data_IF_261267817206
#
_entry.id   IF_261267817206
#
_cell.length_a   1.000
_cell.length_b   1.000
_cell.length_c   1.000
_cell.angle_alpha   90.00
_cell.angle_beta   90.00
_cell.angle_gamma   90.00
#
_symmetry.space_group_name_H-M   'P 1'
#
loop_
_entity.id
_entity.type
_entity.pdbx_description
1 polymer ?
#
# COMPACT_ATOMS: atom_id res chain seq x y z
N UNK A 1 19.25 18.97 -29.88
CA UNK A 1 18.66 19.42 -28.51
C UNK A 1 17.28 18.26 -28.15
N UNK A 2 17.56 17.77 -27.46
CA UNK A 2 16.60 16.75 -26.20
C UNK A 2 15.53 17.69 -25.67
N UNK A 3 14.33 18.06 -25.62
CA UNK A 3 13.99 18.52 -24.89
C UNK A 3 13.85 18.01 -22.96
N UNK A 4 14.19 18.55 -22.09
CA UNK A 4 14.00 17.76 -20.84
C UNK A 4 12.75 17.71 -20.96
N UNK A 5 12.49 15.98 -20.64
CA UNK A 5 10.98 15.59 -20.24
C UNK A 5 10.48 16.30 -18.82
N UNK A 6 9.70 17.14 -19.02
CA UNK A 6 9.29 17.99 -17.78
C UNK A 6 8.11 16.76 -17.01
N UNK A 7 8.31 16.24 -16.08
CA UNK A 7 8.00 15.51 -15.18
C UNK A 7 7.30 16.48 -14.09
N UNK A 8 5.98 16.24 -14.40
CA UNK A 8 4.84 17.01 -13.58
C UNK A 8 4.10 16.02 -12.89
N UNK A 9 4.30 16.26 -11.32
CA UNK A 9 3.91 15.37 -10.42
C UNK A 9 2.63 15.78 -10.63
N UNK A 10 2.23 15.04 -10.62
CA UNK A 10 0.17 15.23 -11.22
C UNK A 10 -0.07 15.69 -9.80
N UNK A 11 -0.81 16.62 -9.38
CA UNK A 11 -1.60 16.73 -8.16
C UNK A 11 -2.86 16.80 -8.53
N UNK A 12 -2.96 16.23 -7.00
CA UNK A 12 -4.26 15.20 -6.86
C UNK A 12 -5.11 16.04 -5.80
N UNK A 13 -6.40 15.63 -5.26
CA UNK A 13 -7.18 16.29 -4.60
C UNK A 13 -7.98 15.30 -3.45
N UNK A 14 -8.32 14.05 -3.30
CA UNK A 14 -8.61 13.23 -2.83
C UNK A 14 -7.89 11.88 -1.95
N UNK A 15 -8.72 11.44 -1.25
CA UNK A 15 -8.29 10.16 -0.62
C UNK A 15 -7.60 8.85 -1.03
N UNK A 16 -8.13 8.78 -2.72
CA UNK A 16 -8.12 7.67 -3.72
C UNK A 16 -7.14 7.34 -4.38
N UNK A 17 -6.09 8.35 -4.43
CA UNK A 17 -4.88 8.72 -5.21
C UNK A 17 -4.02 7.89 -5.43
N UNK A 18 -3.67 6.86 -3.96
CA UNK A 18 -3.11 5.25 -3.95
C UNK A 18 -3.57 4.21 -4.51
N UNK A 19 -5.14 3.97 -4.79
CA UNK A 19 -5.92 3.63 -6.11
C UNK A 19 -5.81 3.50 -7.03
N UNK A 20 -5.47 4.75 -7.62
CA UNK A 20 -5.29 5.34 -9.01
C UNK A 20 -3.56 4.59 -9.38
N UNK A 21 -2.88 4.48 -8.77
CA UNK A 21 -1.79 4.20 -8.72
C UNK A 21 -1.21 2.68 -8.90
N UNK A 22 -2.39 2.30 -7.96
CA UNK A 22 -2.42 0.62 -7.77
C UNK A 22 -2.98 -0.08 -9.05
N UNK A 23 -4.25 0.75 -9.01
CA UNK A 23 -4.85 0.32 -10.68
C UNK A 23 -3.96 0.14 -11.80
N UNK A 24 -3.27 1.51 -11.69
CA UNK A 24 -2.29 1.62 -13.03
C UNK A 24 -1.49 0.19 -13.31
N UNK A 25 -0.49 0.08 -12.30
CA UNK A 25 0.34 -1.52 -11.98
C UNK A 25 -0.44 -2.18 -12.43
N UNK A 26 -1.29 -2.76 -11.89
CA UNK A 26 -2.48 -4.08 -12.09
C UNK A 26 -2.91 -3.59 -13.46
N UNK A 27 -3.17 -3.07 -14.46
CA UNK A 27 -3.42 -2.61 -15.89
C UNK A 27 -2.65 -3.10 -16.50
N UNK A 28 -1.19 -2.68 -16.30
CA UNK A 28 0.24 -2.66 -16.77
C UNK A 28 0.25 -4.20 -16.59
N UNK A 29 0.64 -5.04 -15.61
CA UNK A 29 0.94 -6.50 -15.54
C UNK A 29 -0.23 -7.48 -15.85
N UNK A 30 -1.36 -6.96 -16.35
CA UNK A 30 -2.55 -7.81 -16.73
C UNK A 30 -2.18 -7.79 -18.17
N UNK A 31 -2.20 -6.32 -19.19
CA UNK A 31 -1.85 -6.05 -19.96
C UNK A 31 -0.75 -6.96 -20.20
N UNK A 32 0.26 -7.04 -19.73
CA UNK A 32 1.86 -7.94 -20.16
C UNK A 32 1.35 -9.65 -20.04
N UNK A 33 0.49 -10.09 -18.99
CA UNK A 33 -0.02 -11.24 -19.24
C UNK A 33 -0.53 -12.03 -20.15
N UNK A 34 -1.43 -10.99 -20.47
CA UNK A 34 -2.76 -11.54 -21.56
C UNK A 34 -3.10 -10.82 -22.68
N UNK A 35 -1.57 -9.56 -23.17
CA UNK A 35 -2.33 -9.03 -24.62
C UNK A 35 -3.57 -7.89 -24.14
N UNK A 36 -4.05 -7.36 -22.75
CA UNK A 36 -5.43 -6.84 -23.06
C UNK A 36 -4.90 -5.42 -23.15
N UNK A 37 -6.22 -4.97 -24.21
CA UNK A 37 -5.73 -3.49 -23.97
C UNK A 37 -6.88 -2.76 -22.59
N UNK A 38 -5.91 -2.96 -21.80
CA UNK A 38 -6.31 -2.16 -20.34
C UNK A 38 -5.70 -1.24 -20.06
N UNK A 39 -6.32 -0.18 -19.43
CA UNK A 39 -5.84 1.58 -19.30
C UNK A 39 -7.15 0.87 -17.82
N UNK A 40 -5.77 2.34 -17.21
CA UNK A 40 -6.48 2.68 -15.76
C UNK A 40 -7.89 3.11 -15.58
N UNK A 41 -8.39 4.13 -16.71
CA UNK A 41 -9.95 4.50 -16.62
C UNK A 41 -10.62 3.22 -16.89
N UNK A 42 -10.45 2.34 -17.95
CA UNK A 42 -11.01 0.96 -18.59
C UNK A 42 -10.99 -0.64 -17.20
N UNK A 43 -9.97 0.22 -16.78
CA UNK A 43 -9.34 -1.10 -15.71
C UNK A 43 -10.51 -1.81 -15.08
N UNK A 44 -11.52 -1.30 -14.88
CA UNK A 44 -12.88 -2.18 -14.14
C UNK A 44 -13.73 -2.75 -15.15
N UNK A 45 -13.90 -1.85 -16.54
CA UNK A 45 -15.06 -1.99 -17.15
C UNK A 45 -14.20 -3.77 -18.15
N UNK A 46 -12.89 -3.66 -18.07
CA UNK A 46 -12.47 -4.97 -18.88
C UNK A 46 -12.29 -5.96 -18.43
N UNK A 47 -12.64 -5.91 -16.86
CA UNK A 47 -13.00 -7.02 -16.17
C UNK A 47 -13.66 -7.40 -15.19
N UNK A 48 -15.38 -6.86 -15.93
CA UNK A 48 -16.56 -6.61 -14.88
C UNK A 48 -17.40 -7.79 -15.95
N UNK A 49 -16.83 -8.53 -16.85
CA UNK A 49 -17.76 -9.94 -16.91
C UNK A 49 -16.76 -10.74 -16.02
N UNK A 50 -16.09 -10.54 -15.28
CA UNK A 50 -15.38 -11.93 -14.75
C UNK A 50 -14.68 -12.82 -15.77
N UNK A 51 -14.50 -12.60 -17.13
CA UNK A 51 -14.13 -13.60 -17.98
C UNK A 51 -12.46 -13.53 -17.49
N UNK A 52 -11.57 -12.40 -17.63
CA UNK A 52 -10.51 -11.82 -17.38
C UNK A 52 -10.10 -12.75 -16.35
N UNK A 53 -10.93 -12.55 -14.99
CA UNK A 53 -10.48 -12.96 -13.90
C UNK A 53 -10.60 -14.57 -13.17
N UNK A 54 -11.70 -14.90 -14.33
CA UNK A 54 -11.24 -16.56 -14.24
C UNK A 54 -9.91 -16.94 -15.59
N UNK A 55 -10.18 -16.49 -15.99
CA UNK A 55 -8.67 -16.72 -17.22
C UNK A 55 -7.71 -16.60 -16.31
N UNK A 56 -7.39 -15.80 -15.72
CA UNK A 56 -6.35 -15.37 -14.22
C UNK A 56 -6.16 -16.59 -13.76
N UNK A 57 -7.15 -16.75 -12.80
CA UNK A 57 -7.19 -17.50 -11.92
C UNK A 57 -6.65 -19.48 -12.43
N UNK A 58 -7.22 -19.96 -13.82
CA UNK A 58 -6.64 -20.65 -14.65
C UNK A 58 -5.04 -20.83 -14.29
N UNK A 59 -4.68 -20.10 -14.95
CA UNK A 59 -3.49 -19.17 -15.35
C UNK A 59 -2.46 -19.77 -14.43
N UNK A 60 -2.88 -19.11 -13.10
CA UNK A 60 -1.88 -19.35 -12.03
C UNK A 60 -2.15 -20.37 -11.19
N UNK A 61 -3.04 -21.84 -11.90
CA UNK A 61 -3.48 -23.03 -11.28
C UNK A 61 -2.32 -23.53 -12.25
N UNK A 62 -2.53 -23.36 -13.54
CA UNK A 62 -1.34 -24.04 -14.43
C UNK A 62 -0.38 -23.82 -13.94
N UNK A 63 0.48 -22.61 -13.93
CA UNK A 63 1.86 -22.15 -13.34
C UNK A 63 1.72 -23.32 -12.18
N UNK A 64 1.53 -23.12 -11.03
CA UNK A 64 1.45 -23.48 -9.67
C UNK A 64 1.76 -25.28 -10.36
N UNK A 65 0.82 -25.87 -10.81
CA UNK A 65 1.39 -27.23 -11.60
C UNK A 65 2.64 -27.75 -12.25
N UNK A 66 2.56 -26.71 -12.89
CA UNK A 66 4.49 -26.57 -13.49
C UNK A 66 5.42 -26.41 -12.65
N UNK A 67 5.17 -25.19 -11.54
CA UNK A 67 6.03 -25.59 -10.20
C UNK A 67 6.16 -26.33 -10.25
N UNK A 68 4.85 -27.05 -9.44
CA UNK A 68 4.53 -28.37 -8.83
C UNK A 68 5.78 -29.87 -9.11
N UNK A 69 5.51 -29.67 -10.39
CA UNK A 69 6.30 -31.02 -11.37
C UNK A 69 8.18 -30.58 -11.42
N UNK A 70 8.26 -29.23 -11.46
CA UNK A 70 9.52 -28.93 -11.74
C UNK A 70 10.30 -28.72 -10.63
N UNK A 71 9.63 -28.45 -9.18
CA UNK A 71 10.47 -28.44 -8.37
C UNK A 71 9.51 -29.03 -7.17
N UNK A 72 9.84 -30.15 -6.73
CA UNK A 72 8.73 -30.80 -6.04
C UNK A 72 8.63 -30.60 -4.51
N UNK A 73 9.92 -30.62 -4.22
CA UNK A 73 10.60 -30.40 -2.91
C UNK A 73 10.21 -29.07 -1.96
N UNK A 74 10.26 -28.18 -3.24
CA UNK A 74 9.87 -26.34 -2.81
C UNK A 74 8.21 -26.78 -2.93
N UNK A 75 7.59 -27.13 -3.65
CA UNK A 75 6.48 -27.40 -3.53
C UNK A 75 5.38 -27.65 -2.52
N UNK A 76 6.17 -29.05 -1.95
CA UNK A 76 5.67 -29.09 -0.50
C UNK A 76 5.66 -28.51 0.78
N UNK A 77 6.14 -27.52 0.47
CA UNK A 77 6.61 -26.41 1.61
C UNK A 77 5.30 -25.04 1.19
N UNK A 78 4.86 -24.85 -0.22
CA UNK A 78 4.00 -23.84 -0.31
C UNK A 78 2.38 -24.27 -0.23
N UNK A 79 1.61 -23.36 -0.14
CA UNK A 79 -0.01 -23.78 -0.37
C UNK A 79 0.34 -23.58 -1.85
N UNK A 80 -0.23 -24.54 -3.13
CA UNK A 80 -0.35 -24.39 -4.40
C UNK A 80 -1.62 -24.63 -4.69
N UNK A 81 -2.58 -23.88 -5.32
CA UNK A 81 -3.64 -23.98 -6.32
C UNK A 81 -3.77 -25.46 -7.14
N UNK A 82 -4.76 -26.28 -6.96
CA UNK A 82 -5.00 -27.74 -7.64
C UNK A 82 -5.79 -28.08 -8.23
N UNK A 83 -6.99 -26.44 -8.24
CA UNK A 83 -8.04 -27.07 -9.02
C UNK A 83 -8.24 -25.15 -9.72
N UNK A 84 -8.63 -25.06 -11.14
CA UNK A 84 -9.10 -24.29 -11.52
C UNK A 84 -10.62 -23.89 -11.54
N UNK A 85 -10.73 -22.73 -12.51
CA UNK A 85 -12.15 -22.16 -11.94
C UNK A 85 -12.87 -22.30 -13.53
N UNK A 86 -14.25 -22.56 -13.34
CA UNK A 86 -15.34 -22.39 -14.52
C UNK A 86 -15.85 -21.15 -14.62
N UNK A 87 -15.79 -20.69 -16.37
CA UNK A 87 -15.60 -19.57 -16.49
C UNK A 87 -16.50 -19.71 -17.64
N UNK A 88 -17.64 -18.98 -17.95
CA UNK A 88 -18.44 -18.78 -18.89
C UNK A 88 -17.95 -17.16 -19.92
N UNK A 89 -17.27 -17.55 -21.08
CA UNK A 89 -16.49 -16.99 -22.15
C UNK A 89 -17.79 -15.88 -22.86
N UNK A 90 -19.14 -16.09 -23.13
CA UNK A 90 -20.57 -15.81 -23.76
C UNK A 90 -20.70 -14.44 -22.50
N UNK A 91 -20.18 -14.60 -21.53
CA UNK A 91 -21.14 -13.69 -20.34
C UNK A 91 -21.39 -11.84 -20.89
N UNK A 92 -21.94 -11.42 -20.95
CA UNK A 92 -22.28 -9.41 -21.23
C UNK A 92 -21.83 -8.85 -19.83
N UNK A 93 -21.41 -7.62 -19.56
CA UNK A 93 -21.29 -7.02 -18.76
C UNK A 93 -22.91 -6.43 -17.87
N UNK A 94 -22.66 -6.15 -16.99
CA UNK A 94 -24.26 -6.36 -16.02
C UNK A 94 -25.02 -7.73 -15.79
N UNK A 95 -24.25 -8.62 -16.29
CA UNK A 95 -25.44 -10.04 -16.44
C UNK A 95 -25.34 -10.75 -15.04
N UNK A 96 -26.46 -11.84 -14.88
CA UNK A 96 -26.13 -12.59 -13.72
C UNK A 96 -24.72 -13.65 -14.64
N UNK A 97 -24.60 -13.80 -15.67
CA UNK A 97 -23.57 -15.07 -16.19
C UNK A 97 -22.16 -14.32 -15.07
N UNK A 98 -22.16 -12.70 -15.51
CA UNK A 98 -20.87 -12.22 -15.41
C UNK A 98 -20.63 -11.95 -13.61
N UNK A 99 -21.35 -12.23 -12.69
CA UNK A 99 -21.74 -12.38 -11.98
C UNK A 99 -21.38 -13.95 -11.09
N UNK A 100 -21.83 -14.31 -11.87
CA UNK A 100 -21.46 -15.87 -11.74
C UNK A 100 -19.85 -16.12 -11.95
N UNK A 101 -19.45 -15.93 -12.95
CA UNK A 101 -17.60 -16.06 -13.19
C UNK A 101 -16.78 -15.33 -11.68
N UNK A 102 -17.35 -13.86 -11.65
CA UNK A 102 -16.98 -12.97 -10.87
C UNK A 102 -17.22 -13.77 -9.47
N UNK A 103 -17.85 -14.09 -8.95
CA UNK A 103 -18.23 -15.07 -7.46
C UNK A 103 -17.22 -16.54 -7.95
N UNK A 104 -17.18 -17.05 -9.02
CA UNK A 104 -15.95 -18.66 -9.16
C UNK A 104 -15.04 -18.06 -8.66
N UNK A 105 -14.53 -17.03 -9.05
CA UNK A 105 -12.81 -16.50 -8.92
C UNK A 105 -12.98 -15.94 -7.66
N UNK A 106 -13.62 -15.35 -7.09
CA UNK A 106 -13.99 -14.82 -5.39
C UNK A 106 -13.72 -16.45 -4.61
N UNK A 107 -14.29 -17.52 -4.61
CA UNK A 107 -14.53 -18.59 -4.27
C UNK A 107 -13.14 -19.61 -4.41
N UNK A 108 -12.63 -19.72 -5.51
CA UNK A 108 -10.96 -20.04 -5.82
C UNK A 108 -10.27 -18.95 -5.03
N UNK A 109 -10.06 -17.94 -5.25
CA UNK A 109 -9.18 -16.85 -4.19
C UNK A 109 -9.31 -17.06 -2.87
N UNK A 110 -10.42 -17.39 -2.24
CA UNK A 110 -10.44 -18.26 -0.92
C UNK A 110 -10.00 -19.04 -0.42
N UNK A 111 -10.43 -20.22 -1.64
CA UNK A 111 -10.55 -22.01 -1.64
C UNK A 111 -8.64 -22.37 -1.36
N UNK A 112 -8.28 -22.05 -2.85
CA UNK A 112 -6.99 -22.35 -3.29
C UNK A 112 -5.74 -21.64 -3.14
N UNK A 113 -6.01 -19.89 -3.11
CA UNK A 113 -5.24 -19.27 -2.53
C UNK A 113 -5.21 -19.07 -1.25
N UNK A 114 -6.18 -19.32 -0.13
CA UNK A 114 -6.31 -18.86 1.01
C UNK A 114 -5.94 -17.31 1.37
N UNK A 115 -6.63 -16.58 0.37
CA UNK A 115 -7.06 -14.91 0.42
C UNK A 115 -7.94 -14.65 1.90
N UNK A 116 -7.39 -13.94 2.72
CA UNK A 116 -8.10 -13.79 4.00
C UNK A 116 -9.27 -12.67 3.57
N UNK A 117 -10.55 -12.57 4.29
CA UNK A 117 -12.08 -12.25 3.88
C UNK A 117 -11.78 -10.50 4.07
N UNK A 118 -10.77 -10.02 4.77
CA UNK A 118 -10.95 -8.82 5.03
C UNK A 118 -10.21 -8.39 3.77
N UNK A 119 -9.25 -8.80 2.72
CA UNK A 119 -8.99 -8.30 1.49
C UNK A 119 -10.09 -8.88 0.35
N UNK A 120 -11.02 -9.88 0.57
CA UNK A 120 -12.35 -10.18 -0.41
C UNK A 120 -13.13 -9.18 -0.78
N UNK A 121 -13.19 -8.84 -2.23
CA UNK A 121 -14.53 -8.23 -2.38
C UNK A 121 -15.61 -9.02 -3.12
N UNK A 122 -16.89 -8.17 -2.89
CA UNK A 122 -18.17 -8.88 -3.37
C UNK A 122 -18.27 -8.71 -5.03
N UNK A 123 -19.07 -9.61 -5.59
CA UNK A 123 -19.56 -9.37 -6.85
C UNK A 123 -19.92 -8.25 -7.50
N UNK A 124 -21.22 -7.45 -6.13
CA UNK A 124 -21.93 -6.17 -6.69
C UNK A 124 -20.33 -4.91 -6.53
N UNK A 125 -19.40 -5.38 -5.76
CA UNK A 125 -18.03 -4.38 -5.37
C UNK A 125 -17.58 -3.77 -7.04
N UNK A 126 -17.83 -4.72 -8.09
CA UNK A 126 -16.80 -4.71 -8.84
C UNK A 126 -18.57 -4.19 -10.05
N UNK A 127 -19.12 -4.77 -10.26
CA UNK A 127 -20.32 -4.22 -11.19
C UNK A 127 -20.80 -3.25 -10.77
N UNK A 128 -21.04 -3.01 -9.67
CA UNK A 128 -21.93 -1.79 -9.27
C UNK A 128 -20.94 -0.53 -8.87
N UNK A 129 -19.72 -0.59 -9.03
CA UNK A 129 -18.74 0.35 -9.04
C UNK A 129 -18.66 0.96 -7.37
N UNK A 130 -18.76 0.25 -6.50
CA UNK A 130 -19.02 0.61 -5.10
C UNK A 130 -17.94 0.53 -4.37
N UNK A 131 -16.86 -0.24 -4.66
CA UNK A 131 -15.84 -0.64 -3.94
C UNK A 131 -14.39 -1.23 -4.60
N UNK A 132 -13.84 -0.39 -5.13
CA UNK A 132 -12.65 -0.90 -5.86
C UNK A 132 -11.23 -1.21 -5.28
N UNK A 133 -11.57 -0.54 -3.72
CA UNK A 133 -10.41 -0.93 -3.05
C UNK A 133 -9.92 -2.18 -2.79
N UNK A 134 -10.82 -3.02 -2.01
CA UNK A 134 -10.75 -4.83 -1.92
C UNK A 134 -10.65 -5.45 -3.08
N UNK A 135 -11.47 -4.82 -4.14
CA UNK A 135 -10.80 -5.34 -5.37
C UNK A 135 -9.36 -5.55 -6.02
N UNK A 136 -8.81 -4.14 -6.05
CA UNK A 136 -7.78 -4.17 -6.00
C UNK A 136 -6.34 -4.85 -5.60
N UNK A 137 -6.93 -4.84 -3.51
CA UNK A 137 -6.27 -5.40 -2.67
C UNK A 137 -6.16 -7.06 -2.58
N UNK A 138 -7.42 -7.68 -2.81
CA UNK A 138 -7.22 -8.51 -3.51
C UNK A 138 -6.33 -9.00 -4.57
N UNK A 139 -6.51 -8.34 -5.69
CA UNK A 139 -5.59 -9.12 -6.56
C UNK A 139 -3.92 -8.51 -6.40
N UNK A 140 -3.60 -7.71 -5.79
CA UNK A 140 -2.85 -7.71 -4.98
C UNK A 140 -1.59 -9.13 -4.28
N UNK A 141 -2.90 -8.82 -3.57
CA UNK A 141 -2.97 -10.41 -1.86
C UNK A 141 -2.49 -11.47 -3.19
N UNK A 142 -3.46 -11.33 -3.90
CA UNK A 142 -3.37 -13.09 -5.14
C UNK A 142 -1.84 -13.20 -5.67
N UNK A 143 -1.44 -11.68 -6.36
CA UNK A 143 -0.08 -11.53 -7.02
C UNK A 143 0.97 -11.87 -6.40
N UNK A 144 1.03 -11.54 -5.10
CA UNK A 144 1.88 -11.61 -3.76
C UNK A 144 2.16 -13.25 -3.42
N UNK A 145 1.28 -14.34 -2.92
CA UNK A 145 1.27 -15.40 -3.11
C UNK A 145 1.55 -15.92 -4.62
N UNK A 146 1.33 -15.83 -5.94
CA UNK A 146 1.21 -16.24 -7.29
C UNK A 146 2.78 -16.24 -7.50
N UNK A 147 3.65 -15.47 -6.74
CA UNK A 147 4.91 -15.13 -7.30
C UNK A 147 5.69 -15.81 -6.58
N UNK A 148 5.16 -16.52 -5.29
CA UNK A 148 5.92 -17.33 -4.36
C UNK A 148 6.27 -18.88 -5.31
N UNK A 149 5.55 -19.08 -6.62
CA UNK A 149 5.53 -20.18 -7.43
C UNK A 149 5.74 -19.74 -9.15
N UNK A 150 6.71 -18.63 -9.08
CA UNK A 150 7.18 -18.48 -10.06
C UNK A 150 6.13 -17.64 -11.27
N UNK A 151 4.82 -17.09 -11.13
CA UNK A 151 3.96 -16.31 -11.72
C UNK A 151 4.77 -14.80 -11.38
N UNK A 152 4.99 -14.23 -12.84
CA UNK A 152 5.38 -12.37 -12.53
C UNK A 152 4.58 -11.62 -11.98
N UNK A 153 4.93 -11.13 -11.16
CA UNK A 153 4.15 -10.44 -10.07
C UNK A 153 3.97 -8.67 -10.21
N UNK A 154 3.03 -8.16 -10.48
CA UNK A 154 3.31 -6.35 -10.67
C UNK A 154 4.33 -5.92 -9.81
N UNK A 155 3.99 -4.48 -9.80
CA UNK A 155 5.57 -3.72 -9.97
C UNK A 155 5.54 -3.07 -8.42
N UNK A 156 4.37 -3.20 -7.56
CA UNK A 156 4.54 -2.71 -6.55
C UNK A 156 4.78 -4.03 -5.81
N UNK A 157 4.65 -5.12 -5.83
CA UNK A 157 4.83 -6.53 -5.28
C UNK A 157 6.26 -6.71 -5.34
N UNK A 158 6.89 -6.74 -6.58
CA UNK A 158 7.92 -6.82 -6.62
C UNK A 158 9.16 -5.60 -5.82
N UNK A 159 8.24 -4.66 -5.57
CA UNK A 159 9.13 -3.61 -4.52
C UNK A 159 9.06 -3.87 -3.19
N UNK A 160 7.67 -4.47 -2.84
CA UNK A 160 8.20 -4.86 -1.61
C UNK A 160 8.89 -6.42 -1.25
N UNK A 161 9.04 -6.86 -2.34
CA UNK A 161 10.08 -8.52 -2.36
C UNK A 161 11.60 -7.34 -2.13
N UNK A 162 11.86 -6.35 -2.71
CA UNK A 162 13.21 -6.23 -2.94
C UNK A 162 13.45 -5.33 -1.31
N UNK A 163 12.39 -4.21 -1.01
CA UNK A 163 12.68 -3.94 0.74
C UNK A 163 12.49 -4.87 1.64
N UNK A 164 11.37 -6.00 1.64
CA UNK A 164 12.18 -7.08 2.99
C UNK A 164 13.19 -7.83 2.55
N UNK A 165 13.92 -7.88 1.42
CA UNK A 165 15.50 -8.17 0.97
C UNK A 165 16.17 -7.51 1.69
N UNK A 166 16.21 -6.13 1.27
CA UNK A 166 17.10 -4.45 1.81
C UNK A 166 17.32 -4.77 3.37
N UNK A 167 15.81 -4.77 4.00
CA UNK A 167 15.88 -4.78 5.01
C UNK A 167 16.75 -6.61 6.03
N UNK A 168 16.24 -7.34 5.09
CA UNK A 168 17.31 -8.82 5.63
C UNK A 168 18.55 -8.94 5.62
N UNK A 169 19.27 -7.95 4.88
CA UNK A 169 20.23 -7.97 4.83
C UNK A 169 20.91 -7.09 5.59
N UNK A 170 20.14 -5.70 6.09
CA UNK A 170 20.46 -4.97 7.24
C UNK A 170 20.22 -5.46 8.44
N UNK A 171 19.80 -6.40 8.75
CA UNK A 171 19.28 -7.04 10.09
C UNK A 171 20.22 -8.50 9.99
N UNK A 172 21.33 -9.00 9.09
CA UNK A 172 22.47 -10.15 8.93
C UNK A 172 21.23 -10.97 9.12
N UNK A 173 20.09 -11.24 9.04
CA UNK A 173 19.18 -12.59 9.07
C UNK A 173 19.43 -13.53 7.59
N UNK A 174 19.07 -14.71 8.34
CA UNK A 174 19.45 -15.73 7.27
C UNK A 174 18.44 -15.48 5.60
N UNK A 175 19.09 -16.24 4.77
CA UNK A 175 18.50 -15.63 3.26
C UNK A 175 16.64 -16.80 3.83
N UNK A 176 16.09 -16.06 2.84
CA UNK A 176 14.14 -16.70 2.68
C UNK A 176 14.57 -18.00 2.52
N UNK A 177 13.65 -18.66 2.65
CA UNK A 177 13.73 -20.32 2.94
C UNK A 177 12.75 -20.23 1.79
N UNK A 178 12.48 -19.31 0.87
CA UNK A 178 12.17 -19.28 -0.72
C UNK A 178 13.21 -20.09 -1.39
N UNK A 179 12.35 -21.41 -1.98
CA UNK A 179 13.75 -21.89 -2.96
C UNK A 179 13.71 -22.32 -3.89
N UNK A 180 13.26 -20.35 -4.82
CA UNK A 180 13.61 -20.15 -6.04
C UNK A 180 14.54 -19.85 -6.50
N UNK A 181 15.12 -19.95 -7.50
CA UNK A 181 16.41 -18.90 -8.05
C UNK A 181 15.28 -17.89 -8.95
N UNK A 182 15.22 -16.11 -8.18
CA UNK A 182 14.10 -15.13 -8.73
C UNK A 182 15.08 -15.02 -10.34
N UNK A 183 14.19 -15.10 -11.46
CA UNK A 183 15.36 -14.06 -12.23
C UNK A 183 15.39 -12.97 -11.82
N UNK A 184 16.89 -12.71 -12.63
CA UNK A 184 17.65 -11.34 -12.26
C UNK A 184 17.04 -10.42 -12.34
N UNK A 185 16.67 -9.66 -11.82
CA UNK A 185 15.98 -8.51 -11.70
C UNK A 185 16.74 -7.41 -12.38
N UNK A 186 16.00 -6.47 -13.26
CA UNK A 186 16.37 -4.64 -13.66
C UNK A 186 16.75 -4.11 -12.74
N UNK A 187 17.89 -3.69 -12.02
CA UNK A 187 18.36 -2.35 -11.41
C UNK A 187 16.96 -1.71 -11.68
N UNK A 188 16.14 -0.88 -11.09
CA UNK A 188 15.66 0.24 -11.45
C UNK A 188 16.42 1.20 -11.42
N UNK A 189 16.18 2.16 -12.19
CA UNK A 189 16.61 3.50 -12.01
C UNK A 189 16.09 4.47 -11.09
N UNK A 190 16.70 4.71 -9.85
CA UNK A 190 16.19 5.33 -8.98
C UNK A 190 16.71 6.67 -9.28
N UNK A 191 17.80 7.02 -10.42
CA UNK A 191 17.71 8.26 -10.70
C UNK A 191 17.02 9.03 -10.52
N UNK A 192 16.70 10.56 -9.77
CA UNK A 192 15.80 11.44 -9.61
C UNK A 192 14.70 11.40 -8.36
N UNK A 193 15.10 10.12 -7.82
CA UNK A 193 14.06 9.76 -6.23
C UNK A 193 13.82 10.86 -5.71
N UNK A 194 15.29 11.31 -5.01
CA UNK A 194 15.65 12.42 -4.17
C UNK A 194 15.20 13.73 -4.89
N UNK A 195 15.36 14.08 -6.13
CA UNK A 195 14.83 15.33 -6.97
C UNK A 195 13.15 15.25 -6.28
N UNK A 196 12.53 14.17 -6.65
CA UNK A 196 10.58 14.04 -6.89
C UNK A 196 10.33 13.79 -5.15
N UNK A 197 10.92 13.45 -4.66
CA UNK A 197 10.97 13.66 -2.92
C UNK A 197 10.95 15.05 -2.25
N UNK A 198 12.19 15.93 -2.26
CA UNK A 198 12.20 17.32 -2.56
C UNK A 198 11.17 18.02 -3.09
N UNK A 199 10.84 17.80 -4.83
CA UNK A 199 9.55 18.37 -4.70
C UNK A 199 8.16 18.63 -4.55
N UNK A 200 7.73 17.34 -3.71
CA UNK A 200 6.56 16.99 -2.92
C UNK A 200 6.83 17.55 -1.60
N UNK A 201 8.00 17.89 -0.98
CA UNK A 201 8.42 18.48 0.73
C UNK A 201 8.17 20.22 0.32
N UNK A 202 8.68 20.53 -0.87
CA UNK A 202 9.21 21.80 -1.13
C UNK A 202 7.74 22.84 -1.52
N UNK A 203 6.29 21.78 -1.13
CA UNK A 203 5.13 22.29 -1.35
C UNK A 203 4.39 22.76 0.03
N UNK A 204 5.36 22.55 1.33
CA UNK A 204 5.03 22.90 2.47
C UNK A 204 5.58 24.16 2.70
N UNK A 205 4.71 25.28 3.42
CA UNK A 205 4.98 26.73 3.91
C UNK A 205 5.21 26.71 5.11
N UNK A 206 5.14 25.74 6.49
CA UNK A 206 4.92 25.48 7.65
C UNK A 206 6.45 26.52 7.98
N UNK A 207 6.79 27.14 9.20
CA UNK A 207 7.92 27.72 9.23
C UNK A 207 8.84 26.25 10.32
N UNK A 208 8.36 25.55 10.32
CA UNK A 208 8.90 24.24 11.03
C UNK A 208 8.28 23.20 9.98
N UNK A 209 9.32 22.68 9.48
CA UNK A 209 9.14 21.71 8.23
C UNK A 209 9.08 20.42 8.82
N UNK A 210 8.06 19.42 8.51
CA UNK A 210 8.32 17.86 8.83
C UNK A 210 9.77 17.46 8.78
N UNK A 211 10.25 16.85 9.62
CA UNK A 211 11.18 16.66 9.22
C UNK A 211 11.49 15.07 8.60
N UNK A 212 12.10 15.24 7.06
CA UNK A 212 12.17 14.28 6.36
C UNK A 212 13.26 13.82 5.80
N UNK A 213 14.32 13.13 6.64
CA UNK A 213 15.87 13.02 5.74
C UNK A 213 16.12 11.25 5.63
N UNK A 214 17.06 11.81 4.20
CA UNK A 214 17.56 10.78 3.74
C UNK A 214 18.70 10.01 4.56
N UNK A 215 18.39 8.66 4.39
CA UNK A 215 19.23 7.57 5.19
C UNK A 215 19.95 7.07 3.87
N UNK A 216 19.41 6.51 3.08
CA UNK A 216 20.07 6.06 1.89
C UNK A 216 19.21 6.27 0.83
N UNK A 217 19.38 5.46 -0.44
CA UNK A 217 18.91 5.60 -1.46
C UNK A 217 17.25 5.17 -1.57
N UNK A 218 16.56 5.34 -1.45
CA UNK A 218 14.72 5.33 -1.16
C UNK A 218 14.39 4.52 0.14
N UNK A 219 15.59 5.48 1.56
CA UNK A 219 15.10 4.87 2.87
C UNK A 219 14.70 6.40 3.24
N UNK A 220 14.33 6.58 4.30
CA UNK A 220 14.34 8.54 4.97
C UNK A 220 13.42 7.81 5.76
N UNK A 221 14.23 8.83 7.22
CA UNK A 221 13.37 8.89 8.22
C UNK A 221 12.77 9.79 8.91
N UNK A 222 12.00 9.67 9.46
CA UNK A 222 10.33 10.73 9.37
C UNK A 222 9.96 10.61 10.64
N UNK A 223 9.50 12.61 10.94
CA UNK A 223 9.01 12.56 12.55
C UNK A 223 10.22 12.55 13.30
N UNK A 224 9.67 13.12 14.28
CA UNK A 224 10.45 12.97 15.52
C UNK A 224 10.57 11.73 16.36
N UNK A 225 10.59 10.75 15.76
CA UNK A 225 10.38 9.31 15.75
C UNK A 225 11.30 8.43 15.50
N UNK A 226 12.13 8.85 14.39
CA UNK A 226 12.87 8.33 13.90
C UNK A 226 12.26 6.86 12.83
N UNK A 227 11.07 6.94 12.40
CA UNK A 227 10.65 5.77 11.92
C UNK A 227 10.84 6.02 10.69
N UNK A 228 11.66 4.89 10.32
CA UNK A 228 12.36 4.79 8.77
C UNK A 228 10.82 4.11 7.76
N UNK A 229 11.05 4.96 6.63
CA UNK A 229 10.02 4.84 5.57
C UNK A 229 10.81 4.41 4.30
N UNK A 230 10.44 3.33 3.93
CA UNK A 230 10.75 3.28 2.15
C UNK A 230 10.41 3.40 1.16
N UNK A 231 10.77 4.56 0.09
CA UNK A 231 10.54 5.37 -0.96
C UNK A 231 11.32 4.62 -2.25
N UNK A 232 9.72 4.53 -2.77
CA UNK A 232 10.15 3.93 -4.53
C UNK A 232 9.31 4.59 -5.84
N UNK A 233 9.79 4.53 -6.50
CA UNK A 233 9.23 5.17 -8.19
C UNK A 233 8.31 3.79 -8.61
N UNK A 234 7.06 4.14 -8.56
CA UNK A 234 6.61 3.70 -9.64
C UNK A 234 5.77 4.23 -10.88
N UNK A 235 6.05 4.44 -12.03
CA UNK A 235 5.92 5.50 -12.66
C UNK A 235 6.01 6.33 -12.67
N UNK A 236 4.90 7.34 -13.08
CA UNK A 236 4.87 8.92 -12.12
C UNK A 236 4.54 9.08 -11.00
N UNK A 237 4.20 8.04 -10.14
CA UNK A 237 4.11 8.02 -9.39
C UNK A 237 5.62 7.87 -7.78
N UNK A 238 5.58 8.74 -6.77
CA UNK A 238 6.32 8.09 -5.60
C UNK A 238 5.78 7.64 -4.75
N UNK A 239 6.17 6.20 -4.66
CA UNK A 239 5.51 5.68 -3.53
C UNK A 239 5.65 5.69 -2.04
N UNK A 240 5.40 5.54 -0.99
CA UNK A 240 5.59 5.28 0.53
C UNK A 240 5.10 4.27 0.88
N UNK A 241 6.50 3.28 1.33
CA UNK A 241 5.45 2.05 2.27
C UNK A 241 6.06 2.52 3.71
N UNK A 242 4.72 2.30 4.27
CA UNK A 242 4.71 2.49 6.23
C UNK A 242 4.21 0.88 6.44
N UNK A 243 4.49 0.32 7.32
CA UNK A 243 3.99 -1.09 7.52
C UNK A 243 3.64 -1.87 7.21
N UNK A 244 2.28 -2.07 6.93
CA UNK A 244 1.41 -3.25 5.90
C UNK A 244 0.58 -2.90 4.82
N UNK A 245 1.29 -1.49 4.30
CA UNK A 245 0.59 -1.02 3.05
C UNK A 245 1.48 0.20 2.25
N UNK A 246 1.10 0.19 0.75
CA UNK A 246 1.57 1.29 0.14
C UNK A 246 0.84 2.66 -0.27
N UNK A 247 1.33 3.86 -0.13
CA UNK A 247 0.62 4.95 0.30
C UNK A 247 1.52 5.74 -0.94
N UNK A 248 0.62 6.65 -1.59
CA UNK A 248 1.65 8.11 -2.30
C UNK A 248 2.17 8.84 -1.84
N UNK A 249 3.85 9.92 -1.83
CA UNK A 249 4.42 10.78 -0.84
C UNK A 249 3.39 11.63 -0.64
N UNK A 250 2.62 12.21 -1.69
CA UNK A 250 1.78 13.53 -1.73
C UNK A 250 0.49 13.29 -0.69
N UNK A 251 0.04 12.09 -0.61
CA UNK A 251 -1.14 11.63 0.41
C UNK A 251 -0.49 11.61 1.60
N UNK A 252 0.85 10.83 1.97
CA UNK A 252 1.44 11.05 2.99
C UNK A 252 2.06 11.68 3.78
N UNK A 253 2.25 12.74 2.92
CA UNK A 253 2.82 13.93 3.34
C UNK A 253 1.67 14.88 3.88
N UNK A 254 -0.12 14.95 3.78
CA UNK A 254 -0.82 15.35 3.45
C UNK A 254 -1.49 14.76 4.96
N UNK A 255 -0.91 13.99 5.53
CA UNK A 255 -1.87 13.24 6.70
C UNK A 255 -0.43 13.83 7.93
N UNK A 256 0.79 14.33 7.70
CA UNK A 256 1.68 14.03 8.34
C UNK A 256 2.52 15.62 8.15
N UNK A 257 2.10 16.50 7.57
CA UNK A 257 2.40 17.85 7.85
C UNK A 257 1.37 18.51 7.72
N UNK A 258 1.26 19.23 8.94
CA UNK A 258 0.74 20.63 9.57
C UNK A 258 0.11 21.87 8.48
N UNK A 259 1.07 22.34 7.72
CA UNK A 259 0.32 23.06 6.79
C UNK A 259 -0.54 22.27 5.61
N UNK A 260 -0.67 21.40 5.54
CA UNK A 260 -1.17 20.58 4.34
C UNK A 260 -2.66 19.92 4.73
N UNK A 261 -2.47 19.22 6.21
CA UNK A 261 -3.93 19.18 6.68
C UNK A 261 -5.09 20.28 6.79
N UNK A 262 -5.40 19.99 5.53
CA UNK A 262 -6.85 20.79 5.77
C UNK A 262 -7.92 20.61 6.79
N UNK A 263 -8.02 19.42 7.68
CA UNK A 263 -8.74 19.11 8.80
C UNK A 263 -8.71 20.50 9.79
N UNK A 264 -7.61 20.63 10.17
CA UNK A 264 -7.00 21.82 11.28
C UNK A 264 -6.95 23.09 10.72
N UNK A 265 -6.47 23.23 9.69
CA UNK A 265 -6.33 24.76 8.86
C UNK A 265 -7.58 25.77 8.82
N UNK A 266 -9.06 25.31 9.25
CA UNK A 266 -10.12 26.80 9.43
C UNK A 266 -10.56 26.95 10.73
N UNK A 267 -9.45 26.72 11.44
CA UNK A 267 -10.05 27.66 12.95
C UNK A 267 -8.65 28.98 13.42
N UNK A 268 -7.45 28.95 12.05
CA UNK A 268 -6.60 30.05 12.43
C UNK A 268 -6.45 30.90 11.10
N UNK A 269 -7.65 31.42 10.82
CA UNK A 269 -7.43 32.99 10.12
C UNK A 269 -7.90 33.83 10.99
N UNK A 270 -6.46 34.61 11.22
CA UNK A 270 -6.85 36.23 12.08
C UNK A 270 -7.50 36.85 10.78
N UNK A 271 -8.68 37.00 10.77
CA UNK A 271 -9.13 38.68 10.31
C UNK A 271 -8.52 40.02 10.84
N UNK A 272 -8.04 40.69 10.03
CA UNK A 272 -7.35 41.95 10.37
C UNK A 272 -8.30 43.11 10.37
N UNK A 273 -7.91 44.09 10.88
CA UNK A 273 -7.97 44.64 12.01
C UNK A 273 -8.78 46.30 12.10
N UNK A 274 -9.57 45.77 13.03
CA UNK A 274 -10.74 47.25 13.64
C UNK A 274 -11.00 47.12 15.66
N UNK A 275 -10.09 48.61 15.16
CA UNK A 275 -10.28 49.14 16.94
C UNK A 275 -11.66 49.02 17.30
N UNK A 276 -11.71 48.65 18.52
CA UNK A 276 -12.43 49.44 19.55
C UNK A 276 -12.82 48.48 20.89
N UNK A 277 -13.30 49.51 21.62
CA UNK A 277 -12.70 49.91 22.86
C UNK A 277 -12.63 49.03 24.25
N UNK A 278 -11.80 49.58 25.01
CA UNK A 278 -11.65 49.12 26.32
C UNK A 278 -12.89 49.42 27.07
N UNK A 279 -13.56 48.55 28.20
CA UNK A 279 -14.27 48.87 29.39
C UNK A 279 -13.49 48.39 30.38
N UNK A 280 -12.87 48.89 31.44
CA UNK A 280 -13.65 48.58 32.68
C UNK A 280 -12.67 47.81 34.08
N UNK A 281 -11.95 48.16 34.49
CA UNK A 281 -11.20 47.29 35.84
C UNK A 281 -12.32 46.73 36.91
N UNK A 282 -12.61 45.00 37.45
CA UNK A 282 -12.67 45.49 38.69
C UNK A 282 -12.27 43.89 38.49
N UNK A 283 -11.22 43.09 38.94
CA UNK A 283 -11.21 43.32 41.06
C UNK A 283 -11.45 41.48 41.62
N UNK A 284 -10.64 40.99 41.91
CA UNK A 284 -10.55 40.15 43.13
C UNK A 284 -9.52 39.36 43.03
N UNK A 285 -8.79 38.86 44.32
CA UNK A 285 -7.45 38.19 44.21
C UNK A 285 -7.42 36.81 44.49
N UNK A 286 -6.32 36.19 44.46
CA UNK A 286 -5.63 34.95 44.90
C UNK A 286 -4.47 33.95 44.21
N UNK A 287 -3.93 34.36 45.10
CA UNK A 287 -2.53 34.02 44.85
C UNK A 287 -2.23 32.20 44.90
N UNK A 288 -2.02 31.38 44.05
CA UNK A 288 -1.13 30.08 44.47
C UNK A 288 -0.44 29.95 43.50
N UNK A 289 0.85 29.61 43.78
CA UNK A 289 2.10 29.18 42.95
C UNK A 289 1.86 27.79 42.99
N UNK A 290 2.32 27.52 41.79
CA UNK A 290 2.17 26.05 40.82
C UNK A 290 2.82 25.86 39.95
N UNK A 291 3.98 24.90 40.04
CA UNK A 291 4.63 24.63 39.21
C UNK A 291 4.50 24.31 37.55
N UNK A 292 4.87 25.29 36.86
CA UNK A 292 4.63 24.70 35.33
C UNK A 292 5.93 23.73 34.79
N UNK A 293 4.93 22.59 34.31
CA UNK A 293 5.57 21.73 33.26
C UNK A 293 5.11 21.52 32.21
N UNK A 294 6.22 21.87 31.60
CA UNK A 294 6.02 22.57 29.71
C UNK A 294 5.08 21.46 28.99
N UNK A 295 3.67 21.71 29.01
CA UNK A 295 2.72 21.02 28.34
C UNK A 295 1.81 21.92 27.87
N UNK A 296 1.51 21.66 26.20
CA UNK A 296 1.13 22.22 25.91
C UNK A 296 -0.68 21.72 25.72
N UNK A 297 -1.35 22.41 26.97
CA UNK A 297 -2.76 22.10 26.33
C UNK A 297 -3.50 22.80 25.75
N UNK A 298 -4.12 22.06 24.66
CA UNK A 298 -4.84 22.55 23.44
C UNK A 298 -6.27 22.84 24.13
N UNK A 299 -6.97 24.15 24.11
CA UNK A 299 -8.67 24.19 24.38
C UNK A 299 -9.60 23.73 23.76
N UNK A 300 -9.94 22.40 23.87
CA UNK A 300 -11.00 21.92 23.17
C UNK A 300 -11.12 20.16 23.67
N UNK A 301 -10.93 20.27 25.23
CA UNK A 301 -11.53 18.83 25.88
C UNK A 301 -11.50 17.66 25.16
N UNK A 302 -10.80 17.21 23.89
CA UNK A 302 -10.58 16.40 23.26
C UNK A 302 -9.14 15.63 23.56
N UNK A 303 -8.81 14.49 24.10
CA UNK A 303 -7.83 14.01 24.36
C UNK A 303 -7.21 13.71 22.40
N UNK A 304 -6.39 14.45 21.78
CA UNK A 304 -5.62 13.73 20.59
C UNK A 304 -4.65 12.40 21.06
N UNK A 305 -4.91 11.32 20.55
CA UNK A 305 -4.80 9.80 20.76
C UNK A 305 -2.99 10.37 20.51
N UNK A 306 -2.43 9.87 21.44
CA UNK A 306 -1.16 10.16 21.67
C UNK A 306 -1.17 8.63 21.66
N UNK A 307 -0.11 8.21 20.60
CA UNK A 307 0.24 6.47 21.09
C UNK A 307 -1.11 5.55 21.24
N UNK A 308 -1.52 5.07 20.09
CA UNK A 308 -1.50 3.61 20.31
C UNK A 308 0.10 3.22 20.20
N UNK A 309 0.66 2.41 21.09
CA UNK A 309 1.43 1.40 21.00
C UNK A 309 0.94 -0.10 20.95
N UNK A 310 0.60 0.06 20.33
CA UNK A 310 0.18 -1.52 19.69
C UNK A 310 1.57 -2.29 19.90
N UNK A 311 2.26 -2.48 20.30
CA UNK A 311 3.20 -4.10 20.64
C UNK A 311 3.53 -4.02 19.20
N UNK A 312 5.10 -3.35 18.92
CA UNK A 312 6.53 -4.52 18.74
C UNK A 312 6.27 -6.21 19.54
N UNK A 313 5.41 -7.08 19.07
CA UNK A 313 5.38 -8.80 19.73
C UNK A 313 5.43 -9.21 17.95
N UNK A 314 6.63 -9.68 17.62
CA UNK A 314 6.83 -10.73 17.00
C UNK A 314 5.39 -10.97 15.67
N UNK A 315 5.73 -10.91 14.80
CA UNK A 315 5.12 -11.91 13.66
C UNK A 315 6.30 -12.58 13.06
N UNK A 316 7.23 -13.12 14.12
CA UNK A 316 7.94 -14.10 13.01
C UNK A 316 7.14 -15.52 13.34
N UNK A 317 6.77 -15.85 12.21
CA UNK A 317 6.04 -17.05 11.59
C UNK A 317 6.53 -18.22 12.22
N UNK A 318 5.87 -19.00 13.54
CA UNK A 318 5.52 -19.82 14.05
C UNK A 318 5.67 -20.91 13.33
N UNK A 319 7.01 -21.65 13.01
CA UNK A 319 7.29 -22.84 12.60
C UNK A 319 6.93 -23.48 13.38
N UNK A 320 5.71 -24.74 13.63
CA UNK A 320 5.42 -25.16 14.90
C UNK A 320 5.41 -27.06 13.77
N UNK A 321 6.38 -27.41 13.87
CA UNK A 321 6.54 -28.65 13.36
C UNK A 321 8.06 -29.20 14.46
N UNK A 322 7.60 -30.18 15.52
CA UNK A 322 8.17 -31.35 15.95
C UNK A 322 9.59 -31.47 16.45
N UNK A 323 10.10 -31.02 17.62
CA UNK A 323 11.59 -32.08 17.86
C UNK A 323 10.39 -32.44 19.83
N UNK A 324 10.48 -34.12 19.96
CA UNK A 324 9.91 -34.81 21.07
C UNK A 324 10.74 -35.30 21.78
N UNK A 325 11.51 -34.98 23.04
CA UNK A 325 12.28 -35.84 24.42
C UNK A 325 11.36 -35.47 25.36
N UNK A 326 11.07 -36.19 26.35
CA UNK A 326 11.87 -37.61 26.45
C UNK A 326 12.57 -37.30 28.01
N UNK A 327 11.88 -38.21 28.88
CA UNK A 327 12.52 -37.81 30.31
C UNK A 327 12.07 -36.67 31.36
N UNK A 328 11.63 -36.83 32.53
CA UNK A 328 11.80 -37.81 33.51
C UNK A 328 10.76 -37.79 34.48
#
# INVERSE_FOLDING_TARGET
MSEPVKWVIRPYQSSEQYLYAMKEDLAEWLKELYDLDVEVGTFVEVLETGAVLCSHANNVTHVAEEFARSCPDAARHLRLPTAGVACNLAAQPGTFQARDNISNFIQWCRKEMDIKDVLMFETEDLVLRKNEKNFVLCLLELARRAARFGMRAPTLVQMEEEIEEELRQELDLPPADTPLPRPPRKPRDLHNLDQMVRRGMDRCTCPVQFPMIKISEGKYRVGDSDTLIFVRILREHVMVRVGGGWDTLEHYLDKHDPCRCTSLCESLRPQTPWLCPMPGVRGGGGSFVGLVTSGAVCGSGRLCYRDASLALLGNVWFLGILFGFGGH
#
